data_IF_854421905506
#
_entry.id   IF_854421905506
#
_cell.length_a   1.000
_cell.length_b   1.000
_cell.length_c   1.000
_cell.angle_alpha   90.00
_cell.angle_beta   90.00
_cell.angle_gamma   90.00
#
_symmetry.space_group_name_H-M   'P 1'
#
loop_
_entity.id
_entity.type
_entity.pdbx_description
1 polymer ?
#
# COMPACT_ATOMS: atom_id res chain seq x y z
N UNK A 1 31.86 18.31 -15.40
CA UNK A 1 30.73 17.45 -15.97
C UNK A 1 29.95 17.33 -14.93
N UNK A 2 28.07 17.60 -14.49
CA UNK A 2 27.43 18.07 -13.37
C UNK A 2 26.91 16.49 -13.32
N UNK A 3 26.37 15.95 -11.45
CA UNK A 3 25.99 15.61 -11.38
C UNK A 3 24.56 14.29 -11.97
N UNK A 4 25.21 13.13 -11.89
CA UNK A 4 24.01 12.21 -12.19
C UNK A 4 22.86 12.19 -10.08
N UNK A 5 22.30 13.29 -10.56
CA UNK A 5 21.43 14.03 -9.44
C UNK A 5 20.36 12.49 -8.94
N UNK A 6 20.50 12.01 -7.71
CA UNK A 6 19.52 11.39 -6.92
C UNK A 6 18.57 10.29 -7.20
N UNK A 7 18.99 9.20 -7.06
CA UNK A 7 18.09 7.82 -7.10
C UNK A 7 17.18 8.78 -5.70
N UNK A 8 15.95 9.20 -6.53
CA UNK A 8 14.94 9.23 -5.55
C UNK A 8 14.13 7.83 -4.37
N UNK A 9 14.36 8.12 -3.79
CA UNK A 9 14.15 6.61 -2.72
C UNK A 9 12.46 6.87 -3.30
N UNK A 10 12.16 5.45 -4.37
CA UNK A 10 11.01 5.19 -5.12
C UNK A 10 9.62 5.08 -4.01
N UNK A 11 10.05 4.90 -2.88
CA UNK A 11 9.34 4.00 -2.18
C UNK A 11 9.41 5.70 -0.84
N UNK A 12 8.15 5.73 -0.28
CA UNK A 12 7.72 6.00 1.07
C UNK A 12 6.65 5.74 1.94
N UNK A 13 7.41 6.32 3.26
CA UNK A 13 6.74 5.16 4.66
C UNK A 13 5.66 6.01 5.18
N UNK A 14 4.32 6.43 5.31
CA UNK A 14 3.15 6.98 5.94
C UNK A 14 2.23 6.03 7.01
N UNK A 15 1.97 6.96 7.97
CA UNK A 15 0.66 6.21 8.84
C UNK A 15 -0.58 5.97 8.22
N UNK A 16 -1.31 5.72 7.84
CA UNK A 16 -2.88 6.09 7.84
C UNK A 16 -3.91 4.92 8.57
N UNK A 17 -5.00 5.17 9.05
CA UNK A 17 -5.25 4.43 10.31
C UNK A 17 -4.58 3.66 11.18
N UNK A 18 -4.91 2.38 11.68
CA UNK A 18 -3.48 2.41 12.30
C UNK A 18 -3.26 1.16 12.24
N UNK A 19 -1.97 2.00 10.79
CA UNK A 19 -0.75 0.65 10.27
C UNK A 19 -0.14 1.51 9.43
N UNK A 20 1.13 1.27 9.05
CA UNK A 20 2.18 1.84 8.48
C UNK A 20 2.28 1.31 7.04
N UNK A 21 1.53 1.90 6.10
CA UNK A 21 1.86 1.89 4.64
C UNK A 21 3.45 2.13 4.01
N UNK A 22 4.01 1.46 3.25
CA UNK A 22 5.23 1.63 2.53
C UNK A 22 5.22 1.60 0.86
N UNK A 23 4.83 2.49 0.33
CA UNK A 23 4.51 2.60 -1.37
C UNK A 23 5.21 3.48 -1.73
N UNK A 24 5.12 3.03 -3.12
CA UNK A 24 5.80 3.66 -4.18
C UNK A 24 5.36 5.55 -3.83
N UNK A 25 6.03 6.49 -4.30
CA UNK A 25 6.22 7.46 -4.25
C UNK A 25 4.68 7.98 -5.53
N UNK A 26 4.81 6.93 -6.40
CA UNK A 26 3.42 7.33 -7.13
C UNK A 26 1.94 7.20 -6.30
N UNK A 27 1.26 6.85 -5.41
CA UNK A 27 0.36 6.37 -4.93
C UNK A 27 0.60 7.86 -3.40
N UNK A 28 -0.38 8.54 -4.04
CA UNK A 28 -0.09 9.94 -2.85
C UNK A 28 -1.32 10.21 -1.77
N UNK A 29 -1.96 10.81 -1.25
CA UNK A 29 -3.13 11.23 -0.97
C UNK A 29 -3.99 10.27 0.14
N UNK A 30 -3.09 9.31 0.98
CA UNK A 30 -3.80 8.87 1.45
C UNK A 30 -5.11 8.88 2.80
N UNK A 31 -6.28 8.07 2.09
CA UNK A 31 -7.23 8.82 3.40
C UNK A 31 -7.48 7.12 3.29
N UNK A 32 -8.00 6.72 4.19
CA UNK A 32 -8.17 5.49 5.60
C UNK A 32 -9.85 5.52 4.85
N UNK A 33 -10.12 4.14 4.43
CA UNK A 33 -11.74 3.55 4.26
C UNK A 33 -12.01 2.92 5.09
N UNK A 34 -11.31 1.87 5.51
CA UNK A 34 -11.86 1.03 6.43
C UNK A 34 -10.97 -0.31 6.79
N UNK A 35 -11.21 -0.91 7.59
CA UNK A 35 -9.93 -2.12 8.37
C UNK A 35 -11.12 -3.59 8.26
N UNK A 36 -11.25 -4.56 7.69
CA UNK A 36 -11.77 -6.04 7.83
C UNK A 36 -10.91 -6.45 8.45
N UNK A 37 -11.38 -8.06 8.63
CA UNK A 37 -10.68 -9.09 8.95
C UNK A 37 -9.76 -9.73 8.85
N UNK A 38 -8.77 -9.01 7.28
CA UNK A 38 -7.77 -9.79 6.56
C UNK A 38 -7.08 -8.50 6.24
N UNK A 39 -7.27 -6.81 6.48
CA UNK A 39 -6.65 -5.82 5.68
C UNK A 39 -7.41 -4.70 6.29
N UNK A 40 -6.42 -3.55 6.17
CA UNK A 40 -6.63 -2.12 5.54
C UNK A 40 -6.64 -1.59 4.48
N UNK A 41 -7.97 -1.03 4.30
CA UNK A 41 -8.08 -0.50 2.81
C UNK A 41 -8.36 1.18 2.62
N UNK A 42 -7.52 1.58 1.86
CA UNK A 42 -7.25 2.96 1.87
C UNK A 42 -7.04 3.38 0.42
N UNK A 43 -7.78 4.80 0.35
CA UNK A 43 -7.86 5.31 -1.21
C UNK A 43 -6.33 6.06 -1.22
N UNK A 44 -5.61 5.94 -2.61
CA UNK A 44 -4.87 6.86 -2.71
C UNK A 44 -4.97 8.07 -4.10
N UNK A 45 -4.35 8.59 -4.40
CA UNK A 45 -4.69 9.24 -6.23
C UNK A 45 -3.16 8.55 -6.83
N UNK A 46 -2.96 8.39 -7.46
CA UNK A 46 -2.57 7.46 -8.41
C UNK A 46 -1.94 9.10 -9.40
N UNK A 47 -0.55 9.11 -8.86
CA UNK A 47 0.11 10.20 -9.48
C UNK A 47 0.08 10.42 -11.25
N UNK A 48 0.36 8.88 -11.62
CA UNK A 48 0.67 8.75 -12.97
C UNK A 48 -0.79 8.58 -14.40
N UNK A 49 -1.91 8.30 -13.38
CA UNK A 49 -3.51 8.07 -13.84
C UNK A 49 -4.34 9.39 -13.67
N UNK A 50 -3.94 9.84 -12.63
CA UNK A 50 -4.78 10.93 -11.97
C UNK A 50 -6.24 10.50 -11.37
N UNK A 51 -6.32 8.77 -11.11
CA UNK A 51 -7.86 8.39 -10.50
C UNK A 51 -7.53 7.70 -8.93
N UNK A 52 -8.71 8.01 -8.42
CA UNK A 52 -8.39 7.20 -7.09
C UNK A 52 -8.42 5.44 -7.54
N UNK A 53 -7.41 5.13 -6.32
CA UNK A 53 -7.49 3.86 -6.59
C UNK A 53 -7.53 3.10 -5.08
N UNK A 54 -8.17 2.27 -4.83
CA UNK A 54 -8.27 1.78 -3.65
C UNK A 54 -6.65 0.31 -3.10
N UNK A 55 -6.27 0.52 -2.23
CA UNK A 55 -5.05 -0.23 -1.36
C UNK A 55 -5.42 -0.71 -0.60
N UNK A 56 -5.33 -2.66 -0.42
CA UNK A 56 -5.51 -3.11 0.37
C UNK A 56 -4.24 -3.93 1.29
N UNK A 57 -3.65 -3.32 2.16
CA UNK A 57 -3.03 -4.11 3.07
C UNK A 57 -3.34 -5.02 3.60
N UNK A 58 -2.86 -6.35 3.24
CA UNK A 58 -2.89 -7.70 3.79
C UNK A 58 -2.91 -7.68 5.18
N UNK A 59 -3.09 -7.96 6.32
CA UNK A 59 -2.70 -8.28 7.63
C UNK A 59 -2.31 -9.72 8.02
N UNK A 60 -1.20 -10.47 8.89
CA UNK A 60 -0.48 -11.40 8.87
C UNK A 60 -1.21 -12.75 7.43
N UNK A 61 -0.65 -12.46 6.43
CA UNK A 61 -1.67 -13.77 5.61
C UNK A 61 -0.93 -14.53 5.58
N UNK A 62 0.18 -15.12 6.17
CA UNK A 62 0.91 -16.32 6.26
C UNK A 62 0.99 -16.80 8.12
N UNK A 63 0.02 -16.18 8.72
CA UNK A 63 -0.06 -16.51 10.31
C UNK A 63 -0.71 -18.03 10.41
N UNK A 64 -1.66 -18.44 9.82
CA UNK A 64 -2.00 -20.00 9.59
C UNK A 64 -2.05 -20.40 8.50
N UNK A 65 -2.27 -21.82 8.23
CA UNK A 65 -2.25 -22.15 6.71
C UNK A 65 -3.81 -21.66 6.08
N UNK A 66 -4.58 -21.86 6.57
CA UNK A 66 -6.01 -21.02 6.31
C UNK A 66 -5.79 -19.96 5.70
N UNK A 67 -4.91 -19.15 6.66
CA UNK A 67 -4.98 -17.80 5.89
C UNK A 67 -4.31 -17.88 4.64
N UNK A 68 -3.11 -18.74 4.28
CA UNK A 68 -2.01 -18.44 3.44
C UNK A 68 -2.60 -19.23 2.55
N UNK A 69 -3.72 -20.26 2.73
CA UNK A 69 -4.44 -20.68 1.43
C UNK A 69 -5.74 -19.70 1.02
N UNK A 70 -6.15 -18.81 2.20
CA UNK A 70 -7.03 -18.08 1.44
C UNK A 70 -6.16 -16.69 0.34
N UNK A 71 -5.39 -16.29 1.24
CA UNK A 71 -4.50 -15.28 0.68
C UNK A 71 -4.16 -15.73 -0.91
N UNK A 72 -3.58 -16.98 -0.81
CA UNK A 72 -2.87 -17.09 -2.22
C UNK A 72 -4.18 -17.42 -3.31
N UNK A 73 -5.67 -17.52 -2.88
CA UNK A 73 -6.64 -17.86 -3.75
C UNK A 73 -7.41 -16.39 -4.65
N UNK A 74 -6.88 -15.24 -3.67
CA UNK A 74 -6.91 -14.00 -3.57
C UNK A 74 -6.50 -13.40 -4.44
N UNK A 75 -4.91 -14.22 -4.76
CA UNK A 75 -4.09 -12.93 -5.97
C UNK A 75 -4.09 -13.33 -7.27
#
# INVERSE_FOLDING_TARGET
>A
MASNSSEQNEWYTTSCGHSIFILPVRYQDLIFIGQGTYGIVVRATDTTTGKYVAIKKLLHPFQTDTHAKRTYREL
#
